data_IF_127816673664
#
_entry.id   IF_127816673664
#
_cell.length_a   1.000
_cell.length_b   1.000
_cell.length_c   1.000
_cell.angle_alpha   90.00
_cell.angle_beta   90.00
_cell.angle_gamma   90.00
#
_symmetry.space_group_name_H-M   'P 1'
#
loop_
_entity.id
_entity.type
_entity.pdbx_description
1 polymer ?
#
# COMPACT_ATOMS: atom_id res chain seq x y z
N UNK A 1 -13.51 6.52 2.41
CA UNK A 1 -12.26 5.93 1.10
C UNK A 1 -12.53 4.98 0.23
N UNK A 2 -12.89 3.85 0.36
CA UNK A 2 -13.09 2.36 -0.19
C UNK A 2 -14.22 2.72 -1.11
N UNK A 3 -15.46 3.38 -0.87
CA UNK A 3 -16.10 3.08 -1.77
C UNK A 3 -16.15 4.57 -2.71
N UNK A 4 -15.32 5.39 -2.46
CA UNK A 4 -14.65 6.39 -3.70
C UNK A 4 -13.42 5.59 -4.17
N UNK A 5 -12.90 4.90 -4.33
CA UNK A 5 -12.12 3.40 -4.77
C UNK A 5 -12.82 3.20 -5.58
N UNK A 6 -13.83 2.40 -4.79
CA UNK A 6 -14.84 1.84 -5.75
C UNK A 6 -15.44 2.60 -6.84
N UNK A 7 -16.23 3.88 -6.52
CA UNK A 7 -16.69 4.34 -7.58
C UNK A 7 -15.56 4.61 -8.66
N UNK A 8 -14.34 5.13 -8.66
CA UNK A 8 -13.38 5.36 -9.41
C UNK A 8 -13.05 4.06 -10.39
N UNK A 9 -12.75 3.04 -9.86
CA UNK A 9 -12.51 1.16 -10.64
C UNK A 9 -13.62 1.48 -11.33
N UNK A 10 -15.14 1.33 -10.78
CA UNK A 10 -16.04 1.07 -11.67
C UNK A 10 -16.56 2.15 -12.91
N UNK A 11 -16.15 3.18 -12.66
CA UNK A 11 -16.36 4.59 -13.63
C UNK A 11 -15.50 4.60 -15.26
N UNK A 12 -14.60 3.92 -14.53
CA UNK A 12 -13.36 3.48 -16.14
C UNK A 12 -12.85 2.16 -15.92
N UNK A 13 -13.72 0.71 -15.72
CA UNK A 13 -13.40 -0.40 -15.61
C UNK A 13 -12.61 -0.73 -16.99
N UNK A 14 -12.43 -0.55 -17.96
CA UNK A 14 -11.67 -0.99 -19.19
C UNK A 14 -9.92 -0.45 -18.86
N UNK A 15 -9.72 0.21 -17.90
CA UNK A 15 -8.56 1.05 -16.90
C UNK A 15 -7.84 0.66 -15.93
N UNK A 16 -8.93 -0.58 -15.49
CA UNK A 16 -8.40 -0.77 -14.62
C UNK A 16 -7.12 -1.67 -13.72
N UNK A 17 -6.72 -1.86 -14.91
CA UNK A 17 -4.88 -2.56 -14.34
C UNK A 17 -4.17 -1.56 -13.83
N UNK A 18 -4.55 0.42 -14.65
CA UNK A 18 -3.82 1.03 -13.97
C UNK A 18 -4.04 1.87 -13.19
N UNK A 19 -5.70 2.10 -13.02
CA UNK A 19 -6.25 2.60 -11.67
C UNK A 19 -6.46 1.72 -10.17
N UNK A 20 -6.44 0.54 -10.80
CA UNK A 20 -6.48 -0.38 -9.35
C UNK A 20 -4.98 -0.08 -8.57
N UNK A 21 -3.80 -0.45 -9.12
CA UNK A 21 -2.50 0.07 -8.30
C UNK A 21 -2.57 1.38 -8.20
N UNK A 22 -3.33 2.43 -8.70
CA UNK A 22 -2.96 4.08 -8.61
C UNK A 22 -3.99 4.27 -7.14
N UNK A 23 -5.25 3.98 -7.27
CA UNK A 23 -5.80 3.58 -6.32
C UNK A 23 -5.87 2.81 -4.81
N UNK A 24 -4.96 1.68 -4.74
CA UNK A 24 -4.40 1.45 -3.96
C UNK A 24 -3.36 1.64 -3.31
N UNK A 25 -2.15 2.46 -3.90
CA UNK A 25 -1.20 3.20 -3.86
C UNK A 25 -1.56 4.32 -3.21
N UNK A 26 -2.51 5.13 -3.36
CA UNK A 26 -3.44 6.21 -2.81
C UNK A 26 -3.59 6.28 -1.36
N UNK A 27 -4.78 4.94 -1.33
CA UNK A 27 -4.97 4.71 -0.03
C UNK A 27 -4.48 4.39 0.59
N UNK A 28 -3.14 3.89 0.71
CA UNK A 28 -1.98 3.24 1.28
C UNK A 28 -1.53 4.32 1.58
N UNK A 29 -0.95 5.36 1.13
CA UNK A 29 -0.46 6.15 1.45
C UNK A 29 -0.91 7.52 2.49
N UNK A 30 -2.64 6.94 2.37
CA UNK A 30 -3.37 7.68 3.44
C UNK A 30 -3.35 7.00 4.58
N UNK A 31 -3.50 5.74 4.44
CA UNK A 31 -4.03 5.06 5.39
C UNK A 31 -2.45 4.54 6.45
N UNK A 32 -1.14 4.80 5.51
CA UNK A 32 0.29 4.25 6.41
C UNK A 32 0.40 2.75 6.54
N UNK A 33 -1.06 1.83 6.22
CA UNK A 33 -0.83 0.76 6.10
C UNK A 33 -0.93 0.07 5.05
N UNK A 34 0.44 -1.46 4.43
CA UNK A 34 0.05 -2.45 3.41
C UNK A 34 -0.97 -2.99 3.46
N UNK A 35 -1.77 -3.73 4.34
CA UNK A 35 -2.92 -4.11 4.36
C UNK A 35 -4.21 -3.62 3.68
N UNK A 36 -4.62 -2.46 3.54
CA UNK A 36 -4.92 -1.71 3.08
C UNK A 36 -5.66 -2.37 1.24
N UNK A 37 -4.91 -2.75 0.64
CA UNK A 37 -4.98 -3.73 -0.35
C UNK A 37 -5.87 -4.65 -0.40
N UNK A 38 -6.67 -5.48 0.82
CA UNK A 38 -6.90 -6.73 1.26
C UNK A 38 -8.92 -6.46 0.70
N UNK A 39 -8.48 -4.75 1.06
CA UNK A 39 -10.11 -4.46 1.68
C UNK A 39 -10.67 -4.13 -0.11
N UNK A 40 -10.05 -3.23 -1.22
CA UNK A 40 -9.68 -3.02 -2.42
C UNK A 40 -9.78 -4.24 -3.28
N UNK A 41 -9.25 -5.27 -3.16
CA UNK A 41 -8.41 -6.58 -3.78
C UNK A 41 -9.85 -7.23 -4.31
N UNK A 42 -10.55 -7.83 -3.66
CA UNK A 42 -11.90 -8.48 -4.11
C UNK A 42 -12.97 -7.15 -5.47
N UNK A 43 -12.50 -5.73 -4.91
CA UNK A 43 -13.13 -4.96 -5.86
C UNK A 43 -12.36 -4.85 -7.46
N UNK A 44 -11.10 -4.85 -7.32
CA UNK A 44 -10.61 -5.08 -8.54
C UNK A 44 -10.39 -5.92 -9.30
N UNK A 45 -10.76 -7.39 -8.67
CA UNK A 45 -11.40 -8.82 -9.07
C UNK A 45 -12.70 -8.78 -9.82
N UNK A 46 -13.06 -8.15 -9.28
CA UNK A 46 -14.70 -8.22 -9.70
C UNK A 46 -14.99 -7.29 -11.06
N UNK A 47 -14.25 -5.96 -10.59
CA UNK A 47 -14.10 -4.93 -12.03
C UNK A 47 -13.42 -5.96 -13.09
N UNK A 48 -12.32 -6.60 -13.06
CA UNK A 48 -11.30 -6.75 -14.19
C UNK A 48 -12.36 -8.13 -14.77
N UNK A 49 -13.02 -9.36 -14.05
CA UNK A 49 -13.42 -10.26 -14.45
C UNK A 49 -14.59 -10.17 -15.15
N UNK A 50 -15.20 -9.04 -14.66
CA UNK A 50 -16.40 -8.39 -15.49
C UNK A 50 -16.15 -7.76 -17.26
N UNK A 51 -15.05 -7.38 -16.88
CA UNK A 51 -14.59 -6.15 -18.09
C UNK A 51 -13.54 -7.24 -19.40
N UNK A 52 -13.36 -8.75 -18.62
CA UNK A 52 -12.82 -9.57 -19.77
C UNK A 52 -11.55 -9.25 -19.62
N UNK A 53 -10.83 -8.43 -18.18
CA UNK A 53 -9.36 -8.43 -17.91
C UNK A 53 -9.24 -9.69 -17.25
N UNK A 54 -7.75 -9.60 -17.68
CA UNK A 54 -7.40 -10.76 -16.56
C UNK A 54 -6.99 -10.32 -15.04
N UNK A 55 -7.69 -11.32 -13.91
CA UNK A 55 -7.60 -9.83 -12.09
C UNK A 55 -6.27 -9.83 -12.28
N UNK A 56 -4.87 -11.37 -12.61
CA UNK A 56 -3.79 -11.17 -11.91
C UNK A 56 -3.45 -10.13 -12.61
N UNK A 57 -3.47 -9.33 -13.59
CA UNK A 57 -2.68 -8.10 -14.00
C UNK A 57 -3.23 -6.73 -13.00
N UNK A 58 -4.23 -6.25 -12.86
CA UNK A 58 -4.76 -5.68 -11.65
C UNK A 58 -4.01 -5.85 -10.64
N UNK A 59 -4.61 -7.25 -10.01
CA UNK A 59 -4.29 -7.64 -8.53
C UNK A 59 -2.60 -7.37 -7.97
N UNK A 60 -2.60 -7.81 -8.80
CA UNK A 60 -0.44 -8.50 -8.42
C UNK A 60 0.26 -6.62 -8.69
N UNK A 61 0.06 -5.71 -9.07
CA UNK A 61 0.23 -4.49 -9.64
C UNK A 61 -0.04 -3.66 -8.30
N UNK A 62 -1.30 -3.70 -7.82
CA UNK A 62 -1.78 -3.30 -6.52
C UNK A 62 -1.22 -3.68 -5.49
N UNK A 63 -1.07 -5.22 -5.08
CA UNK A 63 -0.03 -5.32 -4.07
C UNK A 63 1.36 -4.79 -3.84
N UNK A 64 1.82 -4.70 -5.10
CA UNK A 64 3.23 -4.61 -4.83
C UNK A 64 3.11 -2.43 -4.70
N UNK A 65 2.26 -1.78 -5.28
CA UNK A 65 1.47 -0.43 -4.97
C UNK A 65 0.95 -0.04 -3.90
N UNK A 66 0.66 -1.32 -3.11
CA UNK A 66 0.14 -1.50 -1.83
C UNK A 66 2.07 -0.53 -0.69
N UNK A 67 2.89 -2.09 -0.86
CA UNK A 67 3.92 -2.10 -0.18
C UNK A 67 4.76 -0.76 -0.66
N UNK A 68 4.76 -0.21 -1.62
CA UNK A 68 5.56 1.16 -2.38
C UNK A 68 4.76 2.30 -1.56
N UNK A 69 3.52 2.11 -1.42
CA UNK A 69 2.84 3.31 -0.69
C UNK A 69 3.12 3.96 0.72
N UNK A 70 3.75 2.36 1.20
CA UNK A 70 4.45 2.77 3.08
C UNK A 70 5.63 3.73 2.56
N UNK A 71 6.14 3.19 1.93
CA UNK A 71 7.58 4.21 1.86
C UNK A 71 6.98 5.04 1.49
N UNK A 72 6.41 6.35 0.75
CA UNK A 72 6.01 6.87 0.64
C UNK A 72 4.87 8.17 1.70
N UNK A 73 4.62 7.13 2.61
CA UNK A 73 3.56 7.57 3.80
C UNK A 73 4.51 8.57 4.83
N UNK A 74 3.60 9.84 5.10
CA UNK A 74 4.69 10.57 5.71
C UNK A 74 4.21 9.74 7.78
N UNK A 75 3.27 9.39 7.43
CA UNK A 75 2.36 8.40 8.92
C UNK A 75 3.17 7.49 9.00
N UNK A 76 3.80 6.48 7.99
CA UNK A 76 4.38 5.31 8.16
C UNK A 76 5.37 5.17 9.06
N UNK A 77 5.77 4.56 9.98
CA UNK A 77 6.61 3.74 10.66
C UNK A 77 8.00 3.80 9.71
N UNK A 78 8.10 3.48 8.30
CA UNK A 78 9.04 2.93 7.88
C UNK A 78 9.83 4.49 7.55
N UNK A 79 8.89 5.37 6.99
CA UNK A 79 9.74 7.27 6.94
C UNK A 79 9.88 7.50 7.76
N UNK A 80 9.58 7.60 8.81
CA UNK A 80 10.11 7.86 10.46
C UNK A 80 11.55 6.93 10.73
N UNK A 81 11.81 5.54 10.18
CA UNK A 81 12.93 5.18 10.41
C UNK A 81 13.64 5.44 9.46
N UNK A 82 13.42 5.93 8.15
CA UNK A 82 14.35 6.71 7.30
C UNK A 82 15.02 7.88 7.99
N UNK A 83 14.27 8.45 8.49
CA UNK A 83 14.60 9.75 8.90
C UNK A 83 15.54 9.78 10.05
N UNK A 84 15.34 8.89 10.80
CA UNK A 84 15.96 8.29 11.94
C UNK A 84 17.37 8.05 11.92
N UNK A 85 17.58 6.83 10.68
CA UNK A 85 19.30 6.49 9.97
C UNK A 85 19.62 7.64 9.11
N UNK A 86 19.32 8.47 8.34
CA UNK A 86 19.50 9.24 7.56
C UNK A 86 20.23 10.39 8.26
N UNK A 87 19.55 11.09 9.37
CA UNK A 87 20.02 12.04 10.13
C UNK A 87 21.22 11.76 11.22
N UNK A 88 21.01 10.70 11.08
CA UNK A 88 22.55 9.42 11.99
C UNK A 88 24.04 9.51 10.96
N UNK A 89 23.54 10.04 9.77
CA UNK A 89 24.99 9.86 8.68
C UNK A 89 25.95 11.17 9.19
N UNK A 90 26.81 11.35 8.72
CA UNK A 90 27.80 12.31 8.82
C UNK A 90 27.32 13.24 7.58
N UNK A 91 26.72 14.62 7.78
CA UNK A 91 26.67 15.34 7.08
C UNK A 91 25.09 15.37 6.63
N UNK A 92 24.38 14.67 6.97
CA UNK A 92 22.96 14.61 6.52
C UNK A 92 21.96 15.25 7.60
N UNK A 93 22.04 15.58 8.64
CA UNK A 93 21.52 16.28 10.39
C UNK A 93 20.57 17.44 9.53
N UNK A 94 20.88 17.97 8.51
CA UNK A 94 19.86 18.75 8.14
C UNK A 94 18.55 18.44 7.50
N UNK A 95 18.70 16.73 6.99
CA UNK A 95 17.58 16.24 6.37
C UNK A 95 16.27 16.11 6.70
N UNK A 96 14.76 16.67 6.66
CA UNK A 96 13.49 16.72 7.39
C UNK A 96 13.27 15.65 6.82
N UNK A 97 11.88 15.42 7.05
CA UNK A 97 10.75 14.42 6.95
C UNK A 97 10.69 14.61 5.56
N UNK A 98 10.14 15.94 5.32
CA UNK A 98 9.46 16.91 3.91
C UNK A 98 10.65 16.23 2.81
N UNK A 99 12.00 16.47 2.90
CA UNK A 99 12.56 16.46 2.27
C UNK A 99 12.69 14.72 1.21
N UNK A 100 12.85 14.05 2.52
CA UNK A 100 12.50 12.36 2.42
C UNK A 100 11.45 12.32 1.75
N UNK A 101 9.91 12.56 2.34
CA UNK A 101 8.72 12.74 1.47
C UNK A 101 8.69 13.08 0.01
N UNK A 102 9.35 13.84 0.17
CA UNK A 102 9.45 15.17 -1.43
C UNK A 102 10.17 13.88 -2.49
N UNK A 103 11.09 12.90 -1.73
CA UNK A 103 11.81 12.25 -3.09
C UNK A 103 11.01 10.73 -2.81
N UNK A 104 10.76 10.21 -1.68
CA UNK A 104 9.79 9.11 -1.96
C UNK A 104 8.39 8.96 -2.73
N UNK A 105 7.88 9.53 -2.33
CA UNK A 105 6.28 9.72 -2.89
C UNK A 105 6.47 9.86 -4.62
N UNK A 106 7.46 10.74 -4.81
CA UNK A 106 7.40 10.82 -7.03
C UNK A 106 8.14 9.97 -6.82
N UNK A 107 9.35 8.95 -6.38
CA UNK A 107 10.41 8.01 -6.84
C UNK A 107 9.09 6.58 -7.00
N UNK A 108 8.30 6.31 -5.89
CA UNK A 108 7.37 5.22 -5.43
C UNK A 108 6.11 5.25 -6.82
N UNK A 109 5.73 6.58 -7.04
CA UNK A 109 4.29 6.63 -7.74
C UNK A 109 5.03 6.90 -9.02
N UNK A 110 6.02 6.78 -9.50
CA UNK A 110 6.89 6.69 -10.78
C UNK A 110 6.74 5.01 -10.98
N UNK A 111 7.25 4.36 -10.07
CA UNK A 111 7.64 2.93 -10.05
C UNK A 111 5.87 2.20 -10.48
N UNK A 112 5.23 2.67 -9.22
CA UNK A 112 3.99 2.17 -9.73
C UNK A 112 3.08 2.32 -11.07
N UNK A 113 3.46 3.53 -11.38
CA UNK A 113 2.61 3.65 -13.07
C UNK A 113 3.46 2.95 -13.60
N UNK A 114 5.37 3.13 -13.98
CA UNK A 114 6.00 1.77 -14.66
C UNK A 114 5.11 0.34 -14.63
N UNK A 115 5.24 0.36 -13.26
CA UNK A 115 4.72 -1.43 -12.86
C UNK A 115 3.02 -1.81 -13.56
N UNK A 116 2.45 -0.88 -13.35
CA UNK A 116 1.07 -0.73 -13.85
C UNK A 116 1.28 -0.83 -15.71
N UNK A 117 1.91 0.45 -16.09
CA UNK A 117 1.95 0.15 -17.85
C UNK A 117 2.34 -1.35 -18.15
N UNK A 118 3.80 -1.75 -17.04
CA UNK A 118 4.22 -3.02 -17.65
C UNK A 118 3.44 -4.64 -17.37
N UNK A 119 2.22 -4.56 -16.63
CA UNK A 119 1.23 -5.17 -15.89
C UNK A 119 -0.09 -5.60 -17.18
N UNK A 120 -0.02 -4.72 -18.03
CA UNK A 120 -0.78 -4.41 -19.08
C UNK A 120 -0.82 -5.47 -20.30
N UNK A 121 0.94 -5.55 -20.24
CA UNK A 121 1.18 -7.00 -21.41
C UNK A 121 1.58 -8.38 -20.74
N UNK A 122 0.90 -8.19 -19.37
CA UNK A 122 1.35 -9.25 -18.80
C UNK A 122 0.65 -10.89 -18.79
N UNK A 123 0.73 -11.64 -19.73
CA UNK A 123 -0.05 -12.66 -19.71
C UNK A 123 -0.99 -12.64 -21.06
N UNK A 124 -1.23 -13.75 -21.39
CA UNK A 124 -2.46 -13.97 -22.81
C UNK A 124 -3.95 -12.85 -22.21
N UNK A 125 -4.42 -12.86 -23.48
CA UNK A 125 -6.35 -12.48 -22.62
C UNK A 125 -7.21 -13.52 -22.58
N UNK A 126 -7.62 -12.82 -21.21
CA UNK A 126 -8.35 -14.22 -20.82
C UNK A 126 -9.41 -14.86 -21.54
N UNK A 127 -9.40 -14.74 -22.70
CA UNK A 127 -10.53 -15.25 -23.28
C UNK A 127 -9.92 -16.60 -24.60
N UNK A 128 -8.47 -16.30 -24.11
CA UNK A 128 -7.08 -17.20 -24.42
C UNK A 128 -6.79 -18.36 -23.97
N UNK A 129 -6.79 -18.35 -22.47
CA UNK A 129 -6.48 -18.62 -21.16
C UNK A 129 -7.61 -20.32 -21.10
N UNK A 130 -6.90 -21.35 -21.52
CA UNK A 130 -7.16 -22.87 -21.71
C UNK A 130 -7.74 -23.29 -20.17
N UNK A 131 -7.30 -22.70 -19.39
CA UNK A 131 -7.90 -22.67 -17.70
C UNK A 131 -8.60 -21.90 -17.10
N UNK A 132 -9.09 -20.79 -18.07
CA UNK A 132 -10.32 -20.22 -17.71
C UNK A 132 -11.36 -20.54 -18.51
N UNK A 133 -11.10 -21.20 -19.61
CA UNK A 133 -12.06 -21.90 -20.61
C UNK A 133 -12.78 -22.70 -19.73
N UNK A 134 -11.72 -24.00 -19.51
CA UNK A 134 -11.78 -24.87 -18.40
C UNK A 134 -12.99 -24.89 -17.21
N UNK A 135 -12.40 -23.45 -16.77
CA UNK A 135 -12.89 -23.26 -15.02
C UNK A 135 -14.72 -22.34 -15.70
N UNK A 136 -15.05 -22.10 -17.21
CA UNK A 136 -16.38 -21.61 -17.66
C UNK A 136 -16.86 -22.92 -18.05
N UNK A 137 -16.92 -24.04 -17.95
CA UNK A 137 -17.36 -25.33 -18.65
C UNK A 137 -18.01 -25.33 -17.24
N UNK A 138 -17.16 -25.25 -16.46
CA UNK A 138 -17.82 -26.23 -15.13
C UNK A 138 -19.12 -25.09 -14.38
N UNK A 139 -20.42 -24.83 -14.20
CA UNK A 139 -21.46 -24.18 -14.21
C UNK A 139 -21.21 -23.87 -12.91
N UNK A 140 -20.70 -24.49 -11.70
CA UNK A 140 -20.56 -23.68 -10.26
C UNK A 140 -19.71 -22.58 -10.46
N UNK A 141 -18.47 -22.45 -11.11
CA UNK A 141 -17.26 -21.91 -11.19
C UNK A 141 -17.95 -20.49 -12.06
N UNK A 142 -18.92 -20.87 -13.14
CA UNK A 142 -19.18 -20.03 -14.15
C UNK A 142 -20.20 -19.12 -13.27
N UNK A 143 -21.23 -19.83 -12.86
CA UNK A 143 -22.21 -18.43 -11.69
C UNK A 143 -21.13 -17.84 -11.06
N UNK A 144 -20.14 -18.42 -10.15
CA UNK A 144 -19.50 -17.56 -9.90
C UNK A 144 -18.70 -16.24 -9.99
N UNK A 145 -18.39 -16.62 -11.41
CA UNK A 145 -17.65 -15.50 -12.26
C UNK A 145 -18.53 -14.84 -12.09
N UNK A 146 -19.38 -15.04 -13.22
CA UNK A 146 -20.78 -14.10 -13.42
C UNK A 146 -21.34 -13.48 -12.30
N UNK A 147 -21.48 -13.90 -10.91
CA UNK A 147 -22.51 -13.19 -10.46
C UNK A 147 -21.46 -12.67 -8.70
N UNK A 148 -20.48 -12.95 -9.27
CA UNK A 148 -19.33 -12.52 -8.15
C UNK A 148 -19.85 -10.96 -7.97
N UNK A 149 -20.10 -10.10 -6.68
CA UNK A 149 -20.02 -8.93 -6.49
C UNK A 149 -19.83 -8.24 -5.50
N UNK A 150 -18.38 -8.19 -5.64
CA UNK A 150 -17.63 -7.38 -4.50
C UNK A 150 -17.90 -5.95 -4.77
N UNK A 151 -18.98 -5.62 -4.09
CA UNK A 151 -19.11 -4.57 -3.93
C UNK A 151 -20.16 -3.50 -2.66
N UNK A 152 -19.03 -2.53 -2.51
CA UNK A 152 -19.15 -1.84 -0.88
C UNK A 152 -20.32 -0.42 -1.53
N UNK A 153 -20.25 -0.24 -2.17
CA UNK A 153 -21.41 1.29 -3.02
C UNK A 153 -22.80 0.95 -2.40
N UNK A 154 -23.32 -0.17 -2.04
CA UNK A 154 -24.63 -0.38 -1.65
C UNK A 154 -24.87 -0.19 0.22
N UNK A 155 -23.75 -0.21 0.45
CA UNK A 155 -23.55 0.18 1.81
C UNK A 155 -23.96 1.31 2.15
N UNK A 156 -24.75 1.89 3.20
CA UNK A 156 -25.03 3.20 3.55
C UNK A 156 -23.96 3.71 4.50
N UNK A 157 -23.13 4.72 4.04
CA UNK A 157 -22.15 5.33 5.34
C UNK A 157 -23.09 5.33 6.11
N UNK A 158 -22.78 5.59 7.44
CA UNK A 158 -23.64 6.91 8.41
C UNK A 158 -22.64 7.74 8.09
N UNK A 159 -23.17 9.18 8.45
CA UNK A 159 -22.60 10.65 8.59
C UNK A 159 -21.61 10.72 9.29
N UNK A 160 -21.30 10.11 10.59
CA UNK A 160 -20.23 9.65 11.63
C UNK A 160 -18.87 8.72 10.60
N UNK A 161 -19.38 8.58 9.76
CA UNK A 161 -18.24 7.64 9.00
C UNK A 161 -17.47 8.92 8.28
N UNK A 162 -18.08 9.99 7.96
CA UNK A 162 -17.12 11.14 7.28
C UNK A 162 -16.87 12.05 7.87
N UNK A 163 -17.15 12.29 9.55
CA UNK A 163 -16.58 12.66 10.51
C UNK A 163 -15.60 12.16 10.61
N UNK A 164 -15.23 10.99 11.06
CA UNK A 164 -14.26 10.08 11.09
C UNK A 164 -13.14 10.29 10.11
N UNK A 165 -13.49 10.07 9.08
CA UNK A 165 -12.18 10.71 7.83
C UNK A 165 -11.88 12.26 8.00
N UNK A 166 -12.51 12.98 8.28
CA UNK A 166 -12.28 14.36 8.36
C UNK A 166 -11.59 14.47 9.84
N UNK A 167 -11.68 13.99 10.76
CA UNK A 167 -11.12 13.77 12.19
C UNK A 167 -9.39 13.29 11.48
N UNK A 168 -9.78 12.33 10.87
CA UNK A 168 -8.32 11.67 10.49
C UNK A 168 -7.27 12.37 9.67
N UNK A 169 -8.19 13.19 8.46
CA UNK A 169 -7.26 14.19 7.60
C UNK A 169 -6.98 15.61 8.51
N UNK A 170 -7.70 15.97 9.45
CA UNK A 170 -7.09 16.94 10.56
C UNK A 170 -6.12 16.62 11.20
N UNK A 171 -6.07 15.44 12.07
CA UNK A 171 -5.28 14.90 12.40
C UNK A 171 -3.97 14.39 12.23
N UNK A 172 -3.66 14.01 10.68
CA UNK A 172 -3.00 14.11 9.58
C UNK A 172 -2.07 15.29 9.31
N UNK A 173 -2.91 16.59 8.98
CA UNK A 173 -2.49 17.83 8.85
C UNK A 173 -2.21 18.61 10.13
N UNK A 174 -2.60 18.63 10.97
CA UNK A 174 -1.94 18.54 12.72
C UNK A 174 -0.54 17.86 13.08
N UNK A 175 -0.03 16.83 12.78
CA UNK A 175 0.80 15.78 13.24
C UNK A 175 1.88 17.01 11.87
N UNK A 176 1.55 16.98 10.85
CA UNK A 176 2.35 17.71 9.74
C UNK A 176 2.83 19.32 9.99
N UNK A 177 2.22 19.58 10.41
CA UNK A 177 2.35 21.41 10.68
C UNK A 177 3.43 21.14 12.05
N UNK A 178 2.49 19.72 12.87
CA UNK A 178 4.02 20.29 14.06
C UNK A 178 5.08 19.61 14.00
N UNK A 179 5.31 18.82 12.88
CA UNK A 179 6.12 18.26 12.64
C UNK A 179 7.41 19.17 11.36
N UNK A 180 6.63 20.07 11.07
CA UNK A 180 7.35 21.96 10.10
C UNK A 180 7.87 22.39 11.22
N UNK A 181 6.92 22.66 12.29
CA UNK A 181 6.94 23.86 13.45
C UNK A 181 8.30 23.17 13.90
N UNK A 182 9.62 23.51 13.97
CA UNK A 182 10.96 23.39 14.70
C UNK A 182 10.89 23.38 15.82
N UNK A 183 9.82 24.03 16.26
CA UNK A 183 9.61 25.03 18.03
C UNK A 183 9.45 23.45 19.44
N UNK A 184 8.97 21.93 18.48
CA UNK A 184 8.32 21.28 19.70
C UNK A 184 9.27 20.11 19.70
N UNK A 185 10.20 19.91 18.50
CA UNK A 185 11.63 18.97 18.52
C UNK A 185 12.17 19.32 19.44
N UNK A 186 11.79 19.66 20.82
CA UNK A 186 13.18 19.43 21.76
C UNK A 186 12.07 18.59 23.18
N UNK A 187 12.37 17.20 22.14
CA UNK A 187 12.32 16.16 23.36
C UNK A 187 13.34 15.25 22.79
N UNK A 188 14.23 15.64 24.18
CA UNK A 188 16.05 14.81 24.70
C UNK A 188 15.29 13.71 24.54
N UNK A 189 15.37 13.04 23.36
CA UNK A 189 15.30 11.24 23.23
C UNK A 189 17.37 11.17 23.43
N UNK A 190 17.36 10.44 24.61
CA UNK A 190 18.19 9.76 25.31
C UNK A 190 19.26 9.41 23.79
N UNK A 191 19.63 9.37 23.26
CA UNK A 191 20.69 8.77 22.38
C UNK A 191 21.49 7.64 23.36
N UNK A 192 20.56 6.42 23.14
CA UNK A 192 21.19 5.18 23.57
C UNK A 192 19.95 3.97 23.90
N UNK A 193 19.14 4.22 23.95
CA UNK A 193 18.52 2.97 24.55
C UNK A 193 17.70 1.85 23.42
N UNK A 194 16.97 1.91 22.32
CA UNK A 194 17.04 1.30 21.26
C UNK A 194 17.63 0.41 19.93
N UNK A 195 18.63 1.38 19.75
CA UNK A 195 19.69 0.72 18.95
C UNK A 195 20.78 -0.58 19.27
N UNK A 196 20.85 -0.84 20.89
CA UNK A 196 21.98 -1.58 21.59
C UNK A 196 21.23 -2.66 21.94
N UNK A 197 19.95 -2.99 22.59
CA UNK A 197 19.27 -3.90 22.74
C UNK A 197 19.01 -5.07 21.47
N UNK A 198 18.25 -4.23 20.51
CA UNK A 198 18.21 -5.33 18.84
C UNK A 198 19.60 -6.20 18.60
N UNK A 199 20.37 -5.43 18.30
CA UNK A 199 21.31 -5.88 17.78
C UNK A 199 22.37 -6.88 18.86
N UNK A 200 22.09 -6.64 20.31
CA UNK A 200 22.82 -7.49 21.34
C UNK A 200 22.40 -8.86 20.51
N UNK A 201 20.72 -8.81 21.15
CA UNK A 201 19.57 -9.52 20.95
C UNK A 201 20.34 -10.72 19.58
N UNK A 202 20.03 -9.54 18.55
CA UNK A 202 20.38 -11.12 17.63
C UNK A 202 21.80 -11.42 17.04
N UNK A 203 22.92 -10.87 17.66
CA UNK A 203 24.18 -11.38 17.70
C UNK A 203 24.24 -12.53 18.85
N UNK A 204 23.45 -12.15 20.13
CA UNK A 204 23.20 -13.76 21.31
C UNK A 204 22.49 -14.71 20.78
N UNK A 205 21.30 -14.48 20.03
CA UNK A 205 20.68 -15.50 19.21
C UNK A 205 21.50 -16.57 18.62
N UNK A 206 22.20 -15.91 17.19
CA UNK A 206 23.18 -16.25 16.45
C UNK A 206 24.41 -16.73 16.92
N UNK A 207 25.10 -16.49 18.27
CA UNK A 207 26.18 -17.25 18.97
C UNK A 207 25.05 -18.38 19.64
N UNK A 208 24.13 -17.96 20.22
CA UNK A 208 23.79 -19.43 21.20
C UNK A 208 23.06 -20.25 20.44
N UNK A 209 22.87 -19.98 18.90
CA UNK A 209 22.20 -20.80 17.34
C UNK A 209 24.19 -21.73 17.42
N UNK A 210 25.01 -21.14 16.86
CA UNK A 210 26.43 -21.45 16.72
C UNK A 210 26.94 -22.43 17.92
N UNK A 211 26.43 -22.34 19.08
CA UNK A 211 27.33 -23.07 20.12
C UNK A 211 26.14 -24.27 20.31
N UNK A 212 24.95 -24.43 19.61
CA UNK A 212 23.99 -25.78 19.95
C UNK A 212 24.33 -26.37 18.56
N UNK A 213 25.32 -25.96 17.77
CA UNK A 213 25.72 -26.84 16.54
C UNK A 213 24.72 -27.46 15.69
N UNK A 214 23.57 -26.31 15.26
CA UNK A 214 22.40 -26.38 14.88
C UNK A 214 22.70 -25.68 13.30
N UNK A 215 23.81 -25.46 12.95
CA UNK A 215 24.15 -24.44 11.66
C UNK A 215 25.89 -25.20 11.26
#
# INVERSE_FOLDING_TARGET
MLQIAERILRKNPKRVTILGPLVTYTMTLMLGTGHAVYSVMPIIGDVALKNNIRPERPMAASSVASQLGITGSPISAAVVYYLGQIVNLPGFEHIKLLNIVAVTIPATLCGVIALSLYSLKRGKELQDDPEYQRRLQDPVWRERILNTTSTSLNEKLPNSARNAVLLFILALVSIVVVAVTSSFRTVNIEKGAWASSDTTILTDIVRSAKKQNIL
#
